data_IF_492010965400
#
_entry.id   IF_492010965400
#
_cell.length_a   1.000
_cell.length_b   1.000
_cell.length_c   1.000
_cell.angle_alpha   90.00
_cell.angle_beta   90.00
_cell.angle_gamma   90.00
#
_symmetry.space_group_name_H-M   'P 1'
#
loop_
_entity.id
_entity.type
_entity.pdbx_description
1 polymer ?
#
# COMPACT_ATOMS: atom_id res chain seq x y z
N UNK A 1 -0.54 25.59 -5.55
CA UNK A 1 -0.61 25.50 -3.93
C UNK A 1 -2.05 24.74 -3.66
N UNK A 2 -3.07 25.37 -4.17
CA UNK A 2 -4.87 24.61 -3.80
C UNK A 2 -4.58 23.59 -3.95
N UNK A 3 -4.00 22.98 -5.60
CA UNK A 3 -4.08 21.90 -6.12
C UNK A 3 -3.16 20.72 -5.44
N UNK A 4 -2.12 21.22 -4.85
CA UNK A 4 -1.09 20.15 -4.06
C UNK A 4 -1.73 19.60 -2.92
N UNK A 5 -2.03 20.85 -2.19
CA UNK A 5 -3.19 20.70 -0.82
C UNK A 5 -4.50 19.71 -1.30
N UNK A 6 -5.12 19.82 -2.23
CA UNK A 6 -6.26 19.08 -2.44
C UNK A 6 -5.74 17.59 -2.98
N UNK A 7 -4.83 17.43 -3.68
CA UNK A 7 -3.93 16.43 -4.08
C UNK A 7 -3.62 15.46 -2.64
N UNK A 8 -3.09 15.85 -1.89
CA UNK A 8 -2.59 15.25 -0.37
C UNK A 8 -3.87 14.73 0.08
N UNK A 9 -4.88 15.70 0.31
CA UNK A 9 -5.70 15.44 1.25
C UNK A 9 -6.88 14.36 0.36
N UNK A 10 -6.58 13.91 -0.66
CA UNK A 10 -7.09 13.33 -1.67
C UNK A 10 -6.40 11.65 -1.43
N UNK A 11 -4.88 11.79 -1.22
CA UNK A 11 -4.45 10.09 -1.48
C UNK A 11 -4.34 9.85 0.56
N UNK A 12 -4.64 11.02 1.37
CA UNK A 12 -4.94 10.69 2.61
C UNK A 12 -5.94 9.82 2.72
N UNK A 13 -7.28 10.63 2.23
CA UNK A 13 -8.53 10.22 2.25
C UNK A 13 -8.25 8.46 1.20
N UNK A 14 -7.61 8.27 0.09
CA UNK A 14 -7.73 7.14 -0.50
C UNK A 14 -6.89 5.44 0.53
N UNK A 15 -5.94 6.43 1.16
CA UNK A 15 -5.38 5.39 2.12
C UNK A 15 -6.18 5.18 3.46
N UNK A 16 -6.91 6.61 4.13
CA UNK A 16 -7.94 5.61 5.38
C UNK A 16 -9.25 5.06 4.71
N UNK A 17 -9.70 4.76 3.27
CA UNK A 17 -10.65 4.04 2.91
C UNK A 17 -9.54 2.89 2.34
N UNK A 18 -8.45 2.78 1.92
CA UNK A 18 -7.93 1.40 2.02
C UNK A 18 -7.73 0.88 3.10
N UNK A 19 -7.39 1.61 4.50
CA UNK A 19 -7.53 1.14 5.87
C UNK A 19 -8.53 0.18 6.11
N UNK A 20 -9.79 1.24 5.82
CA UNK A 20 -11.00 0.97 6.52
C UNK A 20 -12.04 -0.28 5.35
N UNK A 21 -11.29 -0.51 4.39
CA UNK A 21 -11.39 -2.13 3.72
C UNK A 21 -10.80 -3.19 4.18
N UNK A 22 -9.63 -2.72 4.86
CA UNK A 22 -8.68 -4.08 5.20
C UNK A 22 -9.45 -4.27 6.68
N UNK A 23 -9.28 -3.22 7.59
CA UNK A 23 -10.19 -3.48 8.84
C UNK A 23 -11.32 -4.01 8.64
N UNK A 24 -12.59 -3.74 7.87
CA UNK A 24 -13.43 -4.57 7.67
C UNK A 24 -13.40 -6.17 7.35
N UNK A 25 -12.21 -6.42 6.29
CA UNK A 25 -12.30 -7.59 6.05
C UNK A 25 -11.60 -8.36 7.02
N UNK A 26 -10.75 -8.17 7.71
CA UNK A 26 -10.23 -8.98 8.58
C UNK A 26 -11.00 -8.97 9.61
N UNK A 27 -12.00 -8.31 10.42
CA UNK A 27 -12.98 -8.04 11.28
C UNK A 27 -13.85 -8.91 10.76
N UNK A 28 -14.63 -9.19 9.54
CA UNK A 28 -15.49 -10.09 9.01
C UNK A 28 -14.58 -11.56 9.17
N UNK A 29 -13.70 -11.67 8.78
CA UNK A 29 -13.01 -12.82 9.10
C UNK A 29 -13.05 -13.71 10.18
N UNK A 30 -12.28 -12.43 11.37
CA UNK A 30 -12.42 -12.88 12.81
C UNK A 30 -13.36 -13.16 13.46
N UNK A 31 -14.30 -12.80 12.90
CA UNK A 31 -16.13 -13.32 13.24
C UNK A 31 -16.09 -14.68 13.91
N UNK A 32 -14.87 -15.38 12.98
CA UNK A 32 -15.61 -16.83 13.67
C UNK A 32 -14.02 -17.39 14.72
N UNK A 33 -13.61 -16.58 15.18
CA UNK A 33 -12.37 -17.10 16.05
C UNK A 33 -12.31 -16.23 16.95
N UNK A 34 -12.46 -16.75 18.28
CA UNK A 34 -12.26 -16.32 20.03
C UNK A 34 -10.42 -16.34 20.43
N UNK A 35 -9.70 -15.52 19.51
CA UNK A 35 -8.29 -15.34 20.57
C UNK A 35 -8.13 -13.94 20.55
N UNK A 36 -7.14 -13.83 21.26
CA UNK A 36 -6.75 -12.54 21.88
C UNK A 36 -5.33 -12.00 20.98
N UNK A 37 -6.40 -11.50 19.52
CA UNK A 37 -5.61 -11.26 18.32
C UNK A 37 -5.08 -9.51 18.43
N UNK A 38 -4.13 -9.39 17.97
CA UNK A 38 -3.53 -7.65 17.79
C UNK A 38 -4.35 -6.99 16.90
N UNK A 39 -4.45 -5.96 17.80
CA UNK A 39 -5.35 -4.64 17.34
C UNK A 39 -5.89 -4.82 15.48
N UNK A 40 -6.93 -5.01 15.24
CA UNK A 40 -7.35 -4.51 13.70
C UNK A 40 -6.28 -3.67 13.05
N UNK A 41 -6.33 -2.61 13.50
CA UNK A 41 -5.72 -1.33 12.89
C UNK A 41 -4.23 -2.24 12.81
N UNK A 42 -3.18 -2.72 14.07
CA UNK A 42 -2.30 -3.20 13.57
C UNK A 42 -1.77 -4.35 12.85
N UNK A 43 -2.44 -4.82 12.50
CA UNK A 43 -2.58 -6.08 11.30
C UNK A 43 -2.87 -5.44 10.09
N UNK A 44 -3.54 -4.20 10.34
CA UNK A 44 -4.10 -3.61 8.81
C UNK A 44 -2.59 -3.03 8.00
N UNK A 45 -1.80 -2.01 9.26
CA UNK A 45 -0.52 -1.57 8.89
C UNK A 45 0.10 -2.59 8.54
N UNK A 46 0.47 -3.97 9.39
CA UNK A 46 1.82 -4.99 8.81
C UNK A 46 1.16 -5.39 7.12
N UNK A 47 0.35 -5.88 7.07
CA UNK A 47 -0.05 -5.85 5.63
C UNK A 47 0.18 -4.99 4.68
N UNK A 48 -0.22 -3.90 5.29
CA UNK A 48 0.17 -2.59 4.35
C UNK A 48 1.65 -2.28 3.96
N UNK A 49 2.73 -2.42 4.87
CA UNK A 49 3.62 -2.42 5.02
C UNK A 49 4.21 -3.85 3.69
N UNK A 50 3.72 -4.99 4.22
CA UNK A 50 4.16 -6.71 3.89
C UNK A 50 4.13 -5.93 2.10
N UNK A 51 2.55 -6.20 1.80
CA UNK A 51 2.78 -5.84 0.51
C UNK A 51 2.98 -4.36 -0.79
N UNK A 52 3.34 -3.15 0.22
CA UNK A 52 4.56 -2.52 -0.17
C UNK A 52 6.05 -2.49 -0.36
N UNK A 53 6.63 -3.00 0.90
CA UNK A 53 7.70 -3.74 0.90
C UNK A 53 7.87 -4.82 -0.46
N UNK A 54 7.20 -6.00 -0.47
CA UNK A 54 7.46 -6.64 -1.62
C UNK A 54 7.25 -6.41 -3.24
N UNK A 55 6.26 -5.81 -3.38
CA UNK A 55 5.71 -5.12 -4.44
C UNK A 55 7.33 -4.33 -5.48
N UNK A 56 7.60 -3.36 -4.22
CA UNK A 56 8.48 -2.64 -4.47
C UNK A 56 10.09 -3.48 -4.29
N UNK A 57 10.41 -4.62 -3.88
CA UNK A 57 11.27 -5.53 -4.46
C UNK A 57 11.79 -6.11 -5.55
N UNK A 58 10.13 -6.44 -5.97
CA UNK A 58 9.57 -7.10 -7.48
C UNK A 58 9.73 -6.08 -8.34
N UNK A 59 9.49 -4.97 -7.93
CA UNK A 59 10.12 -4.04 -9.38
C UNK A 59 10.98 -3.74 -9.42
N UNK A 60 12.18 -3.60 -8.52
CA UNK A 60 13.14 -3.18 -8.25
C UNK A 60 14.04 -4.31 -8.83
N UNK A 61 13.65 -5.28 -8.77
CA UNK A 61 14.52 -6.66 -9.39
C UNK A 61 14.09 -6.81 -10.56
N UNK A 62 12.62 -6.44 -11.31
CA UNK A 62 12.92 -6.29 -12.54
C UNK A 62 13.05 -5.54 -13.40
N UNK A 63 13.53 -3.60 -12.79
CA UNK A 63 13.79 -2.98 -13.38
C UNK A 63 15.18 -3.24 -13.79
N UNK A 64 16.10 -3.75 -12.54
CA UNK A 64 17.27 -4.72 -12.82
C UNK A 64 17.16 -5.46 -13.98
N UNK A 65 16.78 -6.23 -14.24
CA UNK A 65 16.77 -7.39 -14.74
C UNK A 65 16.32 -6.69 -16.18
N UNK A 66 15.50 -6.25 -16.41
CA UNK A 66 14.89 -5.47 -18.02
C UNK A 66 16.21 -4.31 -17.95
N UNK A 67 17.22 -3.83 -17.30
CA UNK A 67 18.16 -2.75 -17.88
C UNK A 67 17.15 -1.04 -17.81
N UNK A 68 15.81 -1.17 -17.05
CA UNK A 68 15.08 -0.01 -17.62
C UNK A 68 15.70 0.92 -16.64
N UNK A 69 16.18 1.81 -17.15
CA UNK A 69 16.64 3.64 -16.79
C UNK A 69 15.65 4.16 -16.02
N UNK A 70 15.78 3.56 -14.68
CA UNK A 70 14.56 4.25 -13.65
C UNK A 70 15.22 5.74 -13.00
N UNK A 71 15.27 6.68 -12.68
CA UNK A 71 14.99 7.66 -12.10
C UNK A 71 15.66 7.56 -10.55
N UNK A 72 17.19 7.88 -10.57
CA UNK A 72 17.35 7.75 -8.55
C UNK A 72 16.63 8.23 -7.83
N UNK A 73 15.90 9.39 -8.09
CA UNK A 73 14.83 10.48 -7.13
C UNK A 73 13.75 11.09 -8.47
N UNK A 74 12.76 10.80 -7.73
CA UNK A 74 11.69 11.38 -8.26
C UNK A 74 11.24 12.54 -7.39
N UNK A 75 10.75 14.03 -7.70
CA UNK A 75 10.36 15.18 -6.94
C UNK A 75 9.02 15.03 -6.59
N UNK A 76 8.06 14.77 -5.24
CA UNK A 76 6.99 14.74 -5.25
C UNK A 76 6.74 15.61 -3.87
N UNK A 77 5.98 17.34 -4.46
CA UNK A 77 5.42 17.81 -3.39
C UNK A 77 6.99 18.39 -2.46
N UNK A 78 8.11 18.39 -3.69
CA UNK A 78 9.56 19.20 -2.95
C UNK A 78 10.15 18.14 -2.32
N UNK A 79 9.67 16.82 -2.14
CA UNK A 79 10.58 15.98 -1.34
C UNK A 79 11.07 14.77 -2.64
N UNK A 80 12.28 14.54 -2.05
CA UNK A 80 13.01 13.08 -3.52
C UNK A 80 12.34 11.90 -2.45
N UNK A 81 11.90 11.19 -3.62
CA UNK A 81 11.29 9.80 -3.49
C UNK A 81 11.58 8.88 -4.48
N UNK A 82 12.25 7.47 -4.10
CA UNK A 82 12.03 6.62 -5.06
C UNK A 82 11.10 6.42 -5.65
N UNK A 83 10.73 6.41 -7.17
CA UNK A 83 9.58 5.99 -8.30
C UNK A 83 9.20 5.29 -7.73
N UNK A 84 9.83 4.00 -8.10
CA UNK A 84 9.22 2.78 -7.81
C UNK A 84 8.80 2.39 -6.36
N UNK A 85 8.94 3.18 -4.95
CA UNK A 85 8.56 3.32 -4.07
C UNK A 85 7.40 3.58 -4.11
N UNK A 86 7.02 4.51 -4.68
CA UNK A 86 5.91 5.44 -5.32
C UNK A 86 4.72 4.36 -5.84
N UNK A 87 5.21 3.97 -6.86
CA UNK A 87 4.65 2.81 -7.62
C UNK A 87 3.90 1.66 -6.47
N UNK A 88 5.14 1.47 -5.83
CA UNK A 88 4.86 0.38 -4.42
C UNK A 88 3.69 0.42 -3.93
N UNK A 89 3.65 2.28 -3.13
CA UNK A 89 2.73 2.00 -2.22
C UNK A 89 1.20 2.65 -3.34
N UNK A 90 1.12 3.43 -4.04
CA UNK A 90 -0.27 3.37 -5.04
C UNK A 90 -0.55 1.83 -4.84
N UNK A 91 -0.14 0.77 -5.47
CA UNK A 91 -0.24 -0.41 -5.91
C UNK A 91 -0.69 -1.08 -3.92
N UNK A 92 -0.34 -0.65 -3.37
CA UNK A 92 -0.66 -1.50 -1.78
C UNK A 92 -1.94 -0.80 -1.28
N UNK A 93 -2.05 0.60 -1.68
CA UNK A 93 -3.24 1.18 -1.44
C UNK A 93 -4.28 0.66 -2.09
N UNK A 94 -4.57 -0.01 -3.41
CA UNK A 94 -5.37 -0.61 -4.24
C UNK A 94 -5.25 -1.91 -4.00
N UNK A 95 -4.61 -2.52 -3.69
CA UNK A 95 -4.23 -4.05 -3.29
C UNK A 95 -5.98 -4.42 -2.56
N UNK A 96 -5.77 -3.92 -0.94
CA UNK A 96 -7.26 -4.48 -0.90
C UNK A 96 -8.57 -4.49 -1.79
N UNK A 97 -8.75 -3.46 -2.69
CA UNK A 97 -9.47 -3.88 -3.92
C UNK A 97 -9.81 -5.07 -4.35
N UNK A 98 -8.47 -5.52 -4.38
CA UNK A 98 -8.91 -6.84 -5.29
C UNK A 98 -8.98 -7.79 -3.94
N UNK A 99 -9.63 -9.10 -4.12
CA UNK A 99 -9.80 -9.75 -3.23
C UNK A 99 -8.98 -10.92 -3.71
N UNK A 100 -8.10 -11.22 -2.84
CA UNK A 100 -7.41 -12.56 -2.76
C UNK A 100 -8.19 -13.12 -3.01
N UNK A 101 -8.44 -14.69 -4.01
CA UNK A 101 -9.13 -15.22 -3.83
C UNK A 101 -8.52 -16.46 -3.80
N UNK A 102 -7.46 -16.20 -2.48
CA UNK A 102 -6.64 -17.63 -2.19
C UNK A 102 -7.43 -18.05 -1.04
N UNK A 103 -8.02 -19.10 -1.82
CA UNK A 103 -8.85 -20.72 -1.02
C UNK A 103 -7.61 -21.61 -1.98
N UNK A 104 -6.84 -21.70 -0.83
CA UNK A 104 -6.25 -23.18 -0.66
C UNK A 104 -5.61 -23.15 0.57
#
# INVERSE_FOLDING_TARGET
MAYSIALTLAVFALVYLSMNARVKQITHARKRSYNEVPSPLSEAIKDFVAVAGGVYLALMALSEFLKVPVPIEAEVWGLSFDPLAVVAVVLAIVAPLFPSRSRY
#
